data_IF_841328327246
#
_entry.id   IF_841328327246
#
_cell.length_a   1.000
_cell.length_b   1.000
_cell.length_c   1.000
_cell.angle_alpha   90.00
_cell.angle_beta   90.00
_cell.angle_gamma   90.00
#
_symmetry.space_group_name_H-M   'P 1'
#
loop_
_entity.id
_entity.type
_entity.pdbx_description
1 polymer ?
#
# COMPACT_ATOMS: atom_id res chain seq x y z
N UNK A 1 15.78 10.37 29.98
CA UNK A 1 17.05 9.96 30.00
C UNK A 1 17.22 10.15 28.43
N UNK A 2 17.76 11.24 27.34
CA UNK A 2 18.19 11.07 25.98
C UNK A 2 18.93 9.76 25.36
N UNK A 3 18.02 9.36 24.16
CA UNK A 3 18.95 8.70 23.56
C UNK A 3 20.03 9.29 22.47
N UNK A 4 21.08 10.28 23.60
CA UNK A 4 22.29 11.05 22.71
C UNK A 4 23.16 9.91 22.40
N UNK A 5 23.36 9.60 21.19
CA UNK A 5 24.94 9.41 20.65
C UNK A 5 25.05 7.85 20.41
N UNK A 6 24.05 7.02 20.32
CA UNK A 6 24.05 5.88 19.42
C UNK A 6 23.34 6.28 18.46
N UNK A 7 23.23 6.17 17.07
CA UNK A 7 22.42 6.45 16.15
C UNK A 7 21.71 4.84 15.49
N UNK A 8 20.08 5.15 15.89
CA UNK A 8 19.45 3.96 15.88
C UNK A 8 19.83 3.19 14.71
N UNK A 9 19.26 1.66 14.55
CA UNK A 9 19.16 1.08 13.24
C UNK A 9 17.19 1.07 12.85
N UNK A 10 17.56 1.04 11.79
CA UNK A 10 16.25 1.36 11.24
C UNK A 10 15.39 -0.13 11.63
N UNK A 11 14.43 -0.63 11.94
CA UNK A 11 13.30 -1.59 11.57
C UNK A 11 13.46 -2.02 10.31
N UNK A 12 13.61 -4.10 10.11
CA UNK A 12 13.66 -4.13 8.71
C UNK A 12 12.67 -3.84 8.18
N UNK A 13 11.50 -3.43 8.22
CA UNK A 13 10.90 -3.10 7.26
C UNK A 13 10.71 -1.24 6.49
N UNK A 14 11.86 -0.71 7.41
CA UNK A 14 12.39 0.72 6.93
C UNK A 14 13.21 0.40 6.16
N UNK A 15 14.13 -0.24 6.72
CA UNK A 15 15.36 -0.57 5.84
C UNK A 15 15.59 -1.15 5.05
N UNK A 16 14.63 -1.67 4.62
CA UNK A 16 14.52 -3.00 3.44
C UNK A 16 12.98 -3.32 3.35
N UNK A 17 12.10 -2.30 2.82
CA UNK A 17 10.39 -2.46 2.79
C UNK A 17 10.27 -3.49 1.20
N UNK A 18 11.43 -3.22 0.35
CA UNK A 18 11.14 -4.17 -0.54
C UNK A 18 11.02 -5.71 0.02
N UNK A 19 11.20 -5.87 0.74
CA UNK A 19 11.99 -7.58 1.65
C UNK A 19 10.98 -7.88 2.72
N UNK A 20 9.77 -8.50 2.10
CA UNK A 20 8.34 -8.84 2.90
C UNK A 20 9.02 -9.67 4.25
N UNK A 21 8.43 -9.34 5.54
CA UNK A 21 8.42 -10.09 6.40
C UNK A 21 9.46 -11.93 6.27
N UNK A 22 7.92 -12.51 5.71
CA UNK A 22 8.43 -13.91 5.18
C UNK A 22 9.62 -14.34 4.01
N UNK A 23 9.91 -13.62 3.62
CA UNK A 23 10.63 -13.60 2.56
C UNK A 23 12.16 -14.40 2.73
N UNK A 24 11.99 -14.96 1.97
CA UNK A 24 13.49 -16.00 1.93
C UNK A 24 15.07 -15.16 1.65
N UNK A 25 14.51 -13.77 1.09
CA UNK A 25 15.64 -12.44 1.43
C UNK A 25 16.26 -12.15 2.46
N UNK A 26 15.14 -12.39 3.28
CA UNK A 26 15.64 -12.23 5.05
C UNK A 26 17.27 -13.32 5.40
N UNK A 27 16.90 -14.80 4.70
CA UNK A 27 17.83 -15.81 5.41
C UNK A 27 19.07 -16.42 4.31
N UNK A 28 18.64 -16.36 2.93
CA UNK A 28 19.14 -16.49 2.00
C UNK A 28 19.83 -15.01 0.84
N UNK A 29 19.08 -14.33 1.01
CA UNK A 29 19.19 -12.76 0.27
C UNK A 29 20.65 -11.76 0.66
N UNK A 30 20.50 -10.52 0.00
CA UNK A 30 20.66 -9.62 0.53
C UNK A 30 20.38 -8.73 1.98
N UNK A 31 19.30 -9.27 2.48
CA UNK A 31 18.96 -8.92 3.47
C UNK A 31 19.08 -9.35 5.09
N UNK A 32 19.83 -10.40 4.60
CA UNK A 32 20.41 -11.32 6.00
C UNK A 32 21.77 -11.05 6.86
N UNK A 33 22.52 -10.40 6.44
CA UNK A 33 23.38 -9.45 6.80
C UNK A 33 22.91 -7.95 7.81
N UNK A 34 21.90 -7.63 7.57
CA UNK A 34 21.12 -6.92 8.03
C UNK A 34 20.37 -7.27 9.33
N UNK A 35 19.54 -8.35 9.25
CA UNK A 35 18.96 -8.70 10.19
C UNK A 35 19.76 -9.21 11.64
N UNK A 36 20.83 -9.52 10.95
CA UNK A 36 21.89 -10.09 12.12
C UNK A 36 22.53 -9.02 12.83
N UNK A 37 22.61 -7.87 11.83
CA UNK A 37 23.58 -7.00 12.43
C UNK A 37 22.33 -6.10 13.64
N UNK A 38 21.20 -5.82 12.99
CA UNK A 38 19.98 -5.40 13.31
C UNK A 38 19.54 -6.13 15.25
N UNK A 39 19.59 -7.49 14.85
CA UNK A 39 18.98 -8.47 16.13
C UNK A 39 20.73 -8.34 17.34
N UNK A 40 21.70 -8.63 16.44
CA UNK A 40 23.14 -8.14 17.52
C UNK A 40 22.63 -6.65 18.57
N UNK A 41 22.63 -6.36 17.29
CA UNK A 41 22.33 -4.40 18.13
C UNK A 41 21.41 -4.35 19.25
N UNK A 42 19.98 -4.75 18.59
CA UNK A 42 18.54 -4.70 19.51
C UNK A 42 18.92 -4.78 20.44
N UNK A 43 19.71 -6.93 20.92
CA UNK A 43 19.52 -7.89 21.55
C UNK A 43 20.46 -6.97 22.66
N UNK A 44 21.44 -6.63 22.06
CA UNK A 44 22.44 -5.75 23.10
C UNK A 44 21.66 -4.57 23.73
N UNK A 45 20.96 -4.00 23.60
CA UNK A 45 19.97 -2.93 24.58
C UNK A 45 19.73 -3.52 25.53
N UNK A 46 19.31 -2.91 26.87
CA UNK A 46 18.50 -2.97 27.68
C UNK A 46 17.16 -3.25 27.87
N UNK A 47 16.51 -4.13 28.67
CA UNK A 47 14.73 -4.07 28.01
C UNK A 47 13.97 -3.05 27.73
N UNK A 48 13.78 -1.53 29.22
CA UNK A 48 13.64 -0.52 28.75
C UNK A 48 13.88 -0.26 27.93
N UNK A 49 15.64 0.29 26.88
CA UNK A 49 15.34 0.24 25.54
C UNK A 49 14.86 0.21 24.51
N UNK A 50 14.56 -1.50 24.45
CA UNK A 50 14.05 -2.10 24.08
C UNK A 50 12.72 -1.95 23.78
N UNK A 51 11.97 -1.61 24.59
CA UNK A 51 10.61 -1.36 24.59
C UNK A 51 10.16 0.08 23.84
N UNK A 52 11.45 1.05 24.63
CA UNK A 52 11.08 2.53 24.15
C UNK A 52 10.79 2.57 22.69
N UNK A 53 12.24 1.45 22.01
CA UNK A 53 12.36 1.51 20.22
C UNK A 53 11.49 0.54 19.65
N UNK A 54 10.38 -0.13 20.36
CA UNK A 54 9.41 -0.69 20.06
C UNK A 54 8.15 0.20 20.08
N UNK A 55 8.18 1.01 20.94
CA UNK A 55 7.09 1.76 20.73
C UNK A 55 7.52 3.04 19.90
N UNK A 56 8.75 3.47 19.67
CA UNK A 56 8.82 4.07 18.45
C UNK A 56 8.80 4.16 17.14
N UNK A 57 9.34 2.67 16.88
CA UNK A 57 8.78 1.82 15.58
C UNK A 57 7.94 1.04 15.69
N UNK A 58 6.71 0.91 15.74
CA UNK A 58 5.59 -0.09 15.51
C UNK A 58 5.51 -0.90 14.63
N UNK A 59 5.56 -1.87 14.31
CA UNK A 59 5.55 -2.63 13.28
C UNK A 59 4.02 -2.57 12.20
N UNK A 60 4.38 -2.49 11.01
CA UNK A 60 3.09 -2.31 10.41
C UNK A 60 2.16 -3.19 10.23
N UNK A 61 0.76 -3.26 9.61
CA UNK A 61 0.05 -3.99 9.28
C UNK A 61 0.62 -5.73 9.10
N UNK A 62 1.51 -5.42 7.48
CA UNK A 62 2.14 -7.07 6.91
C UNK A 62 3.27 -7.67 7.88
N UNK A 63 3.18 -6.80 9.14
CA UNK A 63 4.80 -7.30 10.01
C UNK A 63 3.77 -7.43 11.19
N UNK A 64 2.88 -7.75 11.86
CA UNK A 64 2.00 -7.75 12.93
C UNK A 64 2.62 -9.28 13.95
N UNK A 65 2.78 -9.04 15.12
CA UNK A 65 3.53 -10.04 15.57
C UNK A 65 4.89 -9.88 15.51
N UNK A 66 5.93 -9.49 14.92
CA UNK A 66 6.78 -9.48 14.62
C UNK A 66 7.71 -9.76 15.94
N UNK A 67 7.31 -8.65 16.94
CA UNK A 67 8.52 -7.97 18.00
C UNK A 67 8.46 -9.51 18.89
N UNK A 68 7.17 -10.30 19.02
CA UNK A 68 6.90 -11.61 19.88
C UNK A 68 6.77 -12.59 19.43
N UNK A 69 7.10 -12.70 18.29
CA UNK A 69 7.33 -14.07 17.38
C UNK A 69 6.21 -14.64 17.17
N UNK A 70 5.02 -13.71 17.17
CA UNK A 70 3.89 -14.60 16.82
C UNK A 70 3.02 -13.92 15.07
N UNK A 71 2.28 -14.78 15.18
CA UNK A 71 1.49 -14.52 13.49
C UNK A 71 0.77 -13.96 14.09
N UNK A 72 0.33 -12.64 13.64
CA UNK A 72 -1.18 -12.23 14.04
C UNK A 72 -1.49 -11.70 13.60
N UNK A 73 -1.36 -12.01 11.79
CA UNK A 73 -1.68 -11.24 10.55
C UNK A 73 -3.12 -11.99 10.60
N UNK A 74 -3.51 -10.72 10.01
CA UNK A 74 -5.26 -11.55 9.63
C UNK A 74 -4.90 -11.57 8.28
N UNK A 75 -5.64 -12.74 7.65
CA UNK A 75 -5.78 -12.87 6.37
C UNK A 75 -6.97 -13.75 5.79
N UNK A 76 -6.94 -13.21 4.33
CA UNK A 76 -8.39 -14.11 3.29
C UNK A 76 -7.85 -15.15 2.83
N UNK A 77 -8.39 -15.93 3.22
CA UNK A 77 -7.78 -17.37 2.29
C UNK A 77 -8.88 -17.69 1.53
N UNK A 78 -8.62 -17.93 -0.01
CA UNK A 78 -9.68 -18.12 -0.92
C UNK A 78 -8.67 -19.50 -2.04
N UNK A 79 -9.07 -20.86 -1.15
CA UNK A 79 -8.09 -21.98 -1.85
C UNK A 79 -6.72 -21.94 -1.92
N UNK A 80 -5.75 -21.51 -2.92
CA UNK A 80 -4.09 -21.68 -2.69
C UNK A 80 -3.64 -20.04 -2.23
N UNK A 81 -4.87 -18.86 -2.68
CA UNK A 81 -4.81 -17.47 -2.78
C UNK A 81 -4.50 -16.87 -1.32
N UNK A 82 -3.80 -16.27 -0.69
CA UNK A 82 -4.05 -16.15 0.19
C UNK A 82 -3.56 -14.31 0.42
N UNK A 83 -4.46 -13.30 1.37
CA UNK A 83 -4.30 -11.87 1.04
C UNK A 83 -4.18 -11.15 2.27
N UNK A 84 -3.38 -10.68 2.50
CA UNK A 84 -3.00 -9.78 4.24
C UNK A 84 -4.51 -8.66 4.37
N UNK A 85 -5.37 -8.82 5.62
CA UNK A 85 -6.63 -8.37 5.88
C UNK A 85 -5.94 -6.99 6.64
N UNK A 86 -6.46 -5.73 6.90
CA UNK A 86 -5.87 -4.85 7.41
C UNK A 86 -7.05 -4.53 8.81
N UNK A 87 -7.74 -5.24 8.97
CA UNK A 87 -8.65 -5.34 10.02
C UNK A 87 -8.97 -6.79 9.83
N UNK A 88 -9.74 -6.92 11.70
CA UNK A 88 -9.95 -8.54 11.24
C UNK A 88 -10.92 -9.63 10.28
N UNK A 89 -11.92 -8.17 9.75
CA UNK A 89 -12.99 -8.46 8.95
C UNK A 89 -12.82 -7.93 7.24
N UNK A 90 -11.42 -7.82 7.07
CA UNK A 90 -11.01 -6.96 5.72
C UNK A 90 -11.84 -5.79 5.56
N UNK A 91 -13.09 -4.91 6.22
CA UNK A 91 -13.36 -3.80 5.96
C UNK A 91 -12.89 -2.82 5.94
N UNK A 92 -12.71 -1.98 4.82
CA UNK A 92 -11.93 -0.68 4.97
C UNK A 92 -12.47 0.22 5.91
N UNK A 93 -11.23 0.58 6.62
CA UNK A 93 -11.54 1.97 7.51
C UNK A 93 -12.16 2.89 6.83
N UNK A 94 -12.15 3.31 5.88
CA UNK A 94 -12.66 4.72 4.81
C UNK A 94 -13.68 3.85 4.08
N UNK A 95 -14.69 4.87 3.93
CA UNK A 95 -15.71 4.17 2.97
C UNK A 95 -16.79 5.62 2.50
N UNK A 96 -17.32 5.40 1.21
CA UNK A 96 -18.59 6.30 0.79
C UNK A 96 -19.26 6.39 1.90
N UNK A 97 -20.23 5.78 2.74
CA UNK A 97 -20.93 5.79 3.70
C UNK A 97 -20.80 6.27 4.78
N UNK A 98 -19.06 6.17 5.20
CA UNK A 98 -18.52 6.90 6.36
C UNK A 98 -18.36 8.35 5.77
N UNK A 99 -17.94 8.68 4.70
CA UNK A 99 -17.40 9.95 4.47
C UNK A 99 -19.32 11.07 4.14
N UNK A 100 -20.07 9.99 4.06
CA UNK A 100 -21.46 10.72 3.85
C UNK A 100 -21.73 10.98 4.93
N UNK A 101 -21.59 10.00 6.09
CA UNK A 101 -22.28 10.53 7.65
C UNK A 101 -21.57 11.94 7.99
N UNK A 102 -20.24 11.79 7.73
CA UNK A 102 -19.58 12.91 8.51
C UNK A 102 -19.33 14.43 7.63
N UNK A 103 -20.04 14.04 6.35
CA UNK A 103 -20.59 15.13 5.55
C UNK A 103 -21.79 15.73 6.31
N UNK A 104 -22.74 14.61 6.09
CA UNK A 104 -24.03 15.10 7.12
C UNK A 104 -24.10 15.84 8.52
N UNK A 105 -23.02 15.60 9.04
CA UNK A 105 -22.37 15.59 10.14
C UNK A 105 -21.89 17.40 10.25
N UNK A 106 -22.05 18.17 9.30
CA UNK A 106 -21.22 19.27 9.01
C UNK A 106 -19.99 19.32 8.60
N UNK A 107 -18.75 18.38 9.02
CA UNK A 107 -17.84 18.39 8.93
C UNK A 107 -16.68 18.79 7.60
N UNK A 108 -16.24 19.49 7.77
CA UNK A 108 -15.61 20.37 6.34
C UNK A 108 -14.20 19.46 5.94
N UNK A 109 -14.08 18.90 4.86
CA UNK A 109 -12.67 18.12 4.18
C UNK A 109 -12.22 19.00 3.59
N UNK A 110 -10.86 18.76 2.89
CA UNK A 110 -9.99 19.21 1.99
C UNK A 110 -10.10 18.28 1.27
N UNK A 111 -10.56 17.98 -0.17
CA UNK A 111 -10.64 17.30 -1.19
C UNK A 111 -9.18 17.07 -2.13
N UNK A 112 -8.16 16.11 -2.66
CA UNK A 112 -7.17 16.03 -3.18
C UNK A 112 -7.96 14.92 -4.88
N UNK A 113 -8.20 15.32 -5.30
CA UNK A 113 -8.95 15.18 -6.51
C UNK A 113 -7.38 14.80 -7.19
N UNK A 114 -7.83 13.71 -8.14
CA UNK A 114 -6.61 13.33 -9.21
C UNK A 114 -6.93 11.86 -10.00
N UNK A 115 -6.53 12.47 -11.18
CA UNK A 115 -7.00 11.64 -12.32
C UNK A 115 -5.83 11.41 -13.49
N UNK A 116 -5.80 10.23 -14.04
CA UNK A 116 -4.79 10.19 -14.98
C UNK A 116 -3.41 9.82 -14.33
N UNK A 117 -2.39 9.38 -15.58
CA UNK A 117 -1.26 9.01 -14.81
C UNK A 117 0.10 9.00 -15.58
N UNK A 118 0.15 10.25 -16.34
CA UNK A 118 1.48 10.52 -16.76
C UNK A 118 2.13 11.46 -16.41
N UNK A 119 3.33 11.95 -15.71
CA UNK A 119 4.20 12.72 -15.13
C UNK A 119 3.86 14.09 -15.75
N UNK A 120 4.30 15.00 -14.88
CA UNK A 120 4.00 16.35 -15.87
C UNK A 120 5.63 16.51 -17.15
N UNK A 121 5.16 17.14 -17.60
CA UNK A 121 6.13 17.41 -19.10
C UNK A 121 7.56 17.71 -18.49
N UNK A 122 7.93 18.29 -17.61
CA UNK A 122 9.81 18.36 -16.50
C UNK A 122 10.04 17.16 -15.87
N UNK A 123 9.10 16.31 -15.76
CA UNK A 123 9.12 14.83 -15.16
C UNK A 123 8.64 15.07 -13.38
N UNK A 124 8.13 16.43 -13.38
CA UNK A 124 7.43 16.67 -11.64
C UNK A 124 6.61 16.08 -11.90
N UNK A 125 6.74 15.16 -10.12
CA UNK A 125 5.75 14.59 -9.30
C UNK A 125 4.72 15.10 -9.10
N UNK A 126 2.99 14.19 -9.88
CA UNK A 126 1.93 15.11 -9.45
C UNK A 126 1.14 14.21 -9.33
N UNK A 127 -0.12 14.73 -9.00
CA UNK A 127 -1.04 14.08 -7.72
C UNK A 127 -1.21 12.57 -8.69
N UNK A 128 -1.52 12.68 -10.23
CA UNK A 128 -1.15 11.54 -10.97
C UNK A 128 -0.14 10.02 -10.61
N UNK A 129 0.42 10.33 -9.73
CA UNK A 129 1.21 9.12 -9.20
C UNK A 129 0.28 8.25 -8.26
N UNK A 130 -1.14 9.09 -7.83
CA UNK A 130 -1.78 8.12 -7.01
C UNK A 130 -2.63 7.19 -8.25
N UNK A 131 -2.65 7.37 -9.37
CA UNK A 131 -3.15 6.31 -9.91
C UNK A 131 -2.59 4.79 -10.34
N UNK A 132 -3.40 4.01 -10.08
CA UNK A 132 -2.74 2.23 -10.03
C UNK A 132 -1.88 2.05 -12.14
N UNK A 133 -2.05 2.87 -12.98
CA UNK A 133 -1.48 3.22 -13.84
C UNK A 133 -0.01 3.84 -14.23
N UNK A 134 0.61 4.95 -13.20
CA UNK A 134 1.19 5.32 -12.93
C UNK A 134 3.03 4.08 -12.92
N UNK A 135 3.59 4.46 -13.65
CA UNK A 135 4.93 3.51 -14.09
C UNK A 135 5.98 3.47 -13.17
N UNK A 136 5.85 2.80 -11.47
CA UNK A 136 7.09 2.43 -10.69
C UNK A 136 7.56 1.21 -10.97
N UNK A 137 8.61 0.85 -10.45
CA UNK A 137 8.90 -0.76 -10.12
C UNK A 137 8.64 -0.70 -8.94
N UNK A 138 7.91 -1.89 -8.36
CA UNK A 138 7.93 -2.39 -6.93
C UNK A 138 7.79 -3.74 -6.67
N UNK A 139 8.77 -4.38 -5.43
CA UNK A 139 8.24 -6.12 -5.09
C UNK A 139 7.10 -5.84 -4.40
N UNK A 140 6.93 -7.46 -4.70
CA UNK A 140 6.03 -7.73 -3.45
C UNK A 140 5.97 -9.57 -4.08
N UNK A 141 5.36 -10.41 -3.01
CA UNK A 141 5.48 -11.40 -3.06
C UNK A 141 6.63 -12.61 -4.32
N UNK A 142 7.51 -11.82 -3.80
CA UNK A 142 8.85 -12.37 -4.58
C UNK A 142 8.75 -11.84 -6.24
N UNK A 143 8.37 -10.88 -6.54
CA UNK A 143 7.60 -10.64 -7.91
C UNK A 143 8.07 -9.19 -8.06
N UNK A 144 8.68 -8.69 -8.94
CA UNK A 144 8.89 -7.06 -9.18
C UNK A 144 7.65 -6.78 -10.54
N UNK A 145 7.05 -6.37 -9.94
CA UNK A 145 5.56 -5.01 -10.72
C UNK A 145 6.05 -3.68 -11.50
N UNK A 146 5.73 -3.60 -12.67
CA UNK A 146 5.73 -2.24 -13.57
C UNK A 146 5.21 -1.47 -13.00
N UNK A 147 4.01 -1.36 -12.22
CA UNK A 147 2.73 -0.88 -11.95
C UNK A 147 1.67 -1.28 -11.05
N UNK A 148 0.71 -0.75 -10.20
CA UNK A 148 0.14 -1.14 -9.67
C UNK A 148 -0.95 -2.12 -9.96
N UNK A 149 -1.73 -1.74 -11.34
CA UNK A 149 -2.47 -2.50 -12.11
C UNK A 149 -2.09 -3.64 -12.56
N UNK A 150 -0.94 -4.16 -13.02
CA UNK A 150 -0.24 -4.89 -13.20
C UNK A 150 -0.27 -5.97 -11.93
N UNK A 151 -0.13 -4.94 -10.74
CA UNK A 151 0.07 -6.26 -9.49
C UNK A 151 -1.50 -6.50 -9.39
N UNK A 152 -2.27 -5.70 -9.70
CA UNK A 152 -4.29 -5.64 -9.32
C UNK A 152 -3.97 -6.84 -9.95
N UNK A 153 -4.04 -7.27 -11.41
CA UNK A 153 -4.69 -7.93 -12.75
C UNK A 153 -4.28 -9.23 -11.81
N UNK A 154 -2.65 -9.46 -12.07
CA UNK A 154 -1.96 -10.98 -11.16
C UNK A 154 -2.50 -11.19 -10.44
N UNK A 155 -2.83 -10.44 -9.33
CA UNK A 155 -3.15 -10.97 -7.74
C UNK A 155 -5.06 -11.09 -8.32
N UNK A 156 -5.68 -10.85 -8.73
CA UNK A 156 -7.07 -11.20 -9.49
C UNK A 156 -7.28 -12.86 -10.49
N UNK A 157 -5.99 -12.53 -11.28
CA UNK A 157 -5.61 -14.10 -11.81
C UNK A 157 -5.30 -15.21 -10.86
N UNK A 158 -4.52 -14.92 -9.93
CA UNK A 158 -4.03 -15.94 -8.78
C UNK A 158 -5.18 -16.21 -7.48
N UNK A 159 -6.32 -15.17 -7.47
CA UNK A 159 -7.50 -15.47 -7.16
C UNK A 159 -8.66 -16.48 -7.70
N UNK A 160 -8.09 -16.74 -8.52
CA UNK A 160 -8.86 -17.51 -9.88
C UNK A 160 -8.47 -18.57 -10.10
N UNK A 161 -6.99 -18.87 -9.45
CA UNK A 161 -6.08 -19.97 -9.98
C UNK A 161 -5.73 -20.11 -11.35
N UNK A 162 -5.83 -18.82 -12.25
CA UNK A 162 -5.15 -18.44 -13.75
C UNK A 162 -4.24 -18.52 -13.78
N UNK A 163 -2.99 -19.16 -13.47
CA UNK A 163 -1.36 -18.96 -13.98
C UNK A 163 -1.23 -19.03 -14.77
N UNK A 164 -1.70 -19.15 -16.06
CA UNK A 164 -1.48 -18.88 -17.39
C UNK A 164 -1.72 -17.31 -18.35
N UNK A 165 -3.11 -17.16 -17.11
CA UNK A 165 -3.02 -15.58 -17.69
C UNK A 165 -2.15 -14.58 -16.38
N UNK A 166 -1.89 -15.11 -15.25
CA UNK A 166 -0.44 -14.50 -14.60
C UNK A 166 0.59 -14.53 -15.09
N UNK A 167 0.88 -15.43 -15.70
CA UNK A 167 1.73 -15.48 -16.42
C UNK A 167 1.93 -14.20 -17.24
N UNK A 168 1.49 -14.17 -17.91
CA UNK A 168 1.22 -13.53 -19.49
C UNK A 168 0.43 -11.38 -18.91
N UNK A 169 0.02 -11.79 -17.84
CA UNK A 169 0.25 -10.08 -17.08
C UNK A 169 1.31 -9.62 -16.70
N UNK A 170 2.53 -10.62 -15.77
CA UNK A 170 3.59 -9.98 -15.35
C UNK A 170 4.62 -10.03 -16.43
N UNK A 171 4.44 -10.49 -17.57
CA UNK A 171 5.17 -10.63 -19.01
C UNK A 171 5.18 -8.93 -19.40
N UNK A 172 3.97 -8.72 -19.29
CA UNK A 172 3.76 -7.23 -20.29
C UNK A 172 3.98 -5.74 -19.10
N UNK A 173 4.04 -5.27 -20.12
CA UNK A 173 4.55 -3.71 -19.24
C UNK A 173 3.68 -2.64 -20.18
N UNK A 174 2.67 -3.54 -20.51
CA UNK A 174 1.48 -2.29 -21.92
C UNK A 174 -0.01 -3.15 -21.22
N UNK A 175 -0.04 -0.81 -20.52
CA UNK A 175 -1.58 -0.84 -19.93
C UNK A 175 -2.57 -1.44 -20.74
N UNK A 176 -2.72 -1.61 -22.39
CA UNK A 176 -3.97 -1.91 -22.65
C UNK A 176 -3.90 -3.36 -22.70
N UNK A 177 -2.51 -4.31 -22.48
CA UNK A 177 -2.40 -6.06 -22.89
C UNK A 177 -3.07 -5.78 -21.31
N UNK A 178 -2.16 -5.51 -20.07
CA UNK A 178 -2.37 -5.86 -18.61
C UNK A 178 -4.06 -5.59 -18.69
N UNK A 179 -4.72 -4.72 -18.82
CA UNK A 179 -6.59 -4.44 -18.59
C UNK A 179 -6.93 -5.92 -19.73
N UNK A 180 -6.80 -5.88 -20.98
CA UNK A 180 -7.05 -6.97 -21.72
C UNK A 180 -6.88 -8.11 -21.15
N UNK A 181 -5.81 -8.55 -20.17
CA UNK A 181 -5.89 -9.98 -19.77
C UNK A 181 -6.57 -10.01 -18.40
N UNK A 182 -6.65 -8.95 -17.71
CA UNK A 182 -7.50 -9.24 -16.67
C UNK A 182 -8.39 -8.79 -16.65
N UNK A 183 -9.27 -8.78 -17.62
CA UNK A 183 -10.95 -8.98 -18.03
C UNK A 183 -11.34 -10.67 -18.76
N UNK A 184 -9.82 -11.28 -19.12
CA UNK A 184 -10.16 -12.76 -19.68
C UNK A 184 -9.78 -13.47 -18.45
N UNK A 185 -9.67 -13.58 -17.09
CA UNK A 185 -9.18 -14.33 -16.14
C UNK A 185 -10.36 -15.56 -16.20
N UNK A 186 -9.69 -16.76 -16.36
CA UNK A 186 -10.66 -17.35 -15.74
C UNK A 186 -11.69 -17.54 -15.14
N UNK A 187 -12.78 -18.75 -14.85
CA UNK A 187 -13.70 -18.50 -13.66
C UNK A 187 -14.08 -17.72 -12.62
N UNK A 188 -14.13 -15.94 -13.23
CA UNK A 188 -14.22 -15.12 -12.64
C UNK A 188 -15.05 -15.01 -12.12
N UNK A 189 -15.61 -14.85 -10.79
CA UNK A 189 -16.78 -14.83 -9.49
C UNK A 189 -16.48 -13.22 -9.02
N UNK A 190 -17.65 -12.73 -9.48
CA UNK A 190 -17.46 -10.84 -8.57
C UNK A 190 -17.57 -11.14 -7.46
N UNK A 191 -18.40 -12.00 -7.01
CA UNK A 191 -18.76 -11.86 -5.21
C UNK A 191 -17.43 -12.00 -4.64
N UNK A 192 -17.23 -13.30 -5.21
CA UNK A 192 -15.47 -13.67 -4.73
C UNK A 192 -14.50 -12.24 -4.62
N UNK A 193 -14.51 -11.53 -5.96
CA UNK A 193 -13.48 -10.86 -6.31
C UNK A 193 -13.90 -9.82 -5.51
N UNK A 194 -15.14 -9.21 -4.81
CA UNK A 194 -15.76 -8.32 -4.15
C UNK A 194 -14.93 -8.40 -2.65
N UNK A 195 -14.89 -9.24 -2.17
CA UNK A 195 -14.61 -9.51 -1.39
C UNK A 195 -12.74 -9.52 -0.89
N UNK A 196 -12.08 -9.49 -1.88
CA UNK A 196 -10.92 -9.62 -2.02
C UNK A 196 -10.09 -8.72 -2.43
N UNK A 197 -10.39 -7.58 -3.24
CA UNK A 197 -10.47 -7.14 -4.68
C UNK A 197 -9.72 -5.65 -3.89
N UNK A 198 -10.49 -5.29 -2.44
CA UNK A 198 -9.69 -4.23 -1.81
C UNK A 198 -8.52 -4.08 -1.02
N UNK A 199 -8.52 -5.69 -0.26
CA UNK A 199 -7.47 -6.27 0.64
C UNK A 199 -5.80 -6.33 -1.02
N UNK A 200 -6.32 -6.88 -1.59
CA UNK A 200 -4.88 -6.54 -2.61
C UNK A 200 -4.84 -5.42 -3.26
N UNK A 201 -5.63 -4.08 -3.53
CA UNK A 201 -5.35 -2.98 -3.32
C UNK A 201 -4.51 -2.26 -3.21
N UNK A 202 -4.88 -2.53 -1.56
CA UNK A 202 -4.00 -1.92 -0.47
C UNK A 202 -3.06 -2.73 -0.20
N UNK A 203 -2.54 -3.36 -0.41
CA UNK A 203 -1.31 -4.60 0.19
C UNK A 203 -0.40 -3.63 -1.01
N UNK A 204 -0.54 -3.69 -2.20
CA UNK A 204 -0.19 -3.24 -3.59
C UNK A 204 0.16 -1.94 -3.12
N UNK A 205 -0.60 -1.42 -2.76
CA UNK A 205 -0.34 0.21 -2.61
C UNK A 205 0.67 0.40 -1.48
N UNK A 206 0.48 -0.27 -0.77
CA UNK A 206 1.32 -0.46 0.83
C UNK A 206 2.90 -0.90 0.25
N UNK A 207 3.23 -1.71 -0.66
CA UNK A 207 4.15 -1.86 -1.29
C UNK A 207 5.01 -1.06 -2.19
N UNK A 208 4.52 -0.26 -3.70
CA UNK A 208 4.60 0.99 -4.20
C UNK A 208 4.84 1.98 -3.74
N UNK A 209 3.82 2.60 -2.17
CA UNK A 209 4.32 3.84 -1.66
C UNK A 209 5.70 3.33 -0.66
N UNK A 210 5.52 2.13 0.17
CA UNK A 210 6.47 2.06 1.46
C UNK A 210 8.06 2.13 0.76
N UNK A 211 8.24 1.45 -0.57
CA UNK A 211 9.35 1.13 -1.53
C UNK A 211 10.26 2.64 -2.22
N UNK A 212 9.01 3.42 -2.81
CA UNK A 212 9.55 4.80 -3.83
C UNK A 212 9.18 5.87 -2.30
N UNK A 213 10.45 6.55 -2.11
CA UNK A 213 10.53 7.76 -1.31
C UNK A 213 10.17 8.88 -1.87
N UNK A 214 9.71 9.35 -2.94
CA UNK A 214 9.63 10.40 -3.60
C UNK A 214 8.16 10.41 -3.56
N UNK A 215 6.95 9.11 -3.74
CA UNK A 215 6.01 8.64 -3.80
C UNK A 215 5.51 8.83 -2.51
N UNK A 216 5.78 7.96 -1.83
CA UNK A 216 5.95 7.92 -0.14
C UNK A 216 5.84 9.58 0.50
N UNK A 217 6.90 10.46 -0.02
CA UNK A 217 6.82 11.78 0.82
C UNK A 217 5.37 12.45 -0.01
N UNK A 218 4.95 12.40 -1.49
CA UNK A 218 4.12 13.23 -1.58
C UNK A 218 2.69 12.54 -1.46
N UNK A 219 2.57 11.26 -1.11
CA UNK A 219 1.01 10.57 -0.47
C UNK A 219 1.16 11.21 0.81
N UNK A 220 2.45 11.62 1.65
CA UNK A 220 2.38 12.14 3.18
C UNK A 220 2.06 13.77 3.08
N UNK A 221 2.62 14.08 2.30
CA UNK A 221 2.10 15.82 2.33
C UNK A 221 0.42 16.38 1.42
N UNK A 222 -0.14 14.79 1.39
CA UNK A 222 -1.99 15.55 1.19
C UNK A 222 -1.82 15.55 2.43
N UNK A 223 -2.04 15.16 3.76
CA UNK A 223 -2.01 15.54 5.09
C UNK A 223 -3.15 14.88 5.27
N UNK A 224 -4.56 15.36 5.67
CA UNK A 224 -5.71 14.87 5.96
C UNK A 224 -6.31 14.98 4.88
N UNK A 225 -6.09 15.34 3.61
CA UNK A 225 -7.02 15.15 2.25
C UNK A 225 -7.83 14.18 2.31
N UNK A 226 -9.06 13.80 1.74
CA UNK A 226 -9.76 12.92 1.57
C UNK A 226 -9.45 12.65 -0.49
N UNK A 227 -8.72 11.73 -0.41
CA UNK A 227 -7.88 11.52 -2.18
C UNK A 227 -9.33 10.94 -2.61
N UNK A 228 -9.34 11.36 -3.93
CA UNK A 228 -10.59 11.13 -5.13
C UNK A 228 -10.05 10.70 -6.20
N UNK A 229 -10.46 9.83 -6.30
CA UNK A 229 -9.97 9.53 -8.27
C UNK A 229 -11.01 9.56 -9.05
N UNK A 230 -10.87 11.13 -9.61
CA UNK A 230 -12.00 11.79 -10.01
C UNK A 230 -12.02 11.23 -11.48
N UNK A 231 -12.04 9.82 -12.08
CA UNK A 231 -12.41 9.19 -13.22
C UNK A 231 -14.08 9.48 -13.47
N UNK A 232 -14.54 10.15 -14.56
CA UNK A 232 -15.90 10.00 -15.42
C UNK A 232 -16.45 8.35 -15.12
N UNK A 233 -15.85 7.09 -15.51
CA UNK A 233 -15.52 6.15 -16.05
C UNK A 233 -15.67 5.35 -15.08
N UNK A 234 -14.94 5.12 -13.56
CA UNK A 234 -15.03 4.37 -13.08
C UNK A 234 -15.92 4.59 -11.86
N UNK A 235 -16.96 3.45 -11.39
CA UNK A 235 -17.58 3.35 -10.54
C UNK A 235 -17.29 2.87 -8.82
N UNK A 236 -16.15 1.94 -9.25
CA UNK A 236 -15.63 1.10 -8.20
C UNK A 236 -14.35 1.90 -7.62
N UNK A 237 -13.41 2.30 -8.57
CA UNK A 237 -12.15 3.09 -8.12
C UNK A 237 -12.10 4.49 -7.63
N UNK A 238 -13.09 4.67 -8.67
CA UNK A 238 -13.39 6.75 -8.64
C UNK A 238 -15.24 6.96 -8.40
N UNK A 239 -15.44 7.92 -8.96
CA UNK A 239 -16.54 8.62 -8.33
C UNK A 239 -17.40 8.67 -9.25
N UNK A 240 -17.16 8.42 -10.75
CA UNK A 240 -17.45 8.42 -11.75
C UNK A 240 -17.50 10.16 -12.61
N UNK A 241 -17.36 10.87 -11.84
CA UNK A 241 -17.25 12.38 -12.10
C UNK A 241 -15.58 13.08 -12.57
N UNK A 242 -15.88 13.79 -13.08
CA UNK A 242 -14.37 14.88 -12.96
C UNK A 242 -14.10 15.64 -12.09
N UNK A 243 -12.85 15.95 -11.72
CA UNK A 243 -12.77 16.44 -10.53
C UNK A 243 -12.81 18.01 -10.70
N UNK A 244 -13.69 18.55 -11.52
CA UNK A 244 -13.64 20.18 -11.94
C UNK A 244 -15.75 20.26 -12.02
N UNK A 245 -16.24 19.31 -11.73
CA UNK A 245 -17.92 19.20 -11.76
C UNK A 245 -18.41 19.40 -10.40
N UNK A 246 -19.05 20.62 -10.79
CA UNK A 246 -19.85 20.79 -9.69
C UNK A 246 -19.84 20.13 -8.51
N UNK A 247 -20.66 18.62 -8.58
CA UNK A 247 -20.45 18.15 -7.93
C UNK A 247 -19.17 16.84 -6.90
N UNK A 248 -18.42 16.98 -7.36
CA UNK A 248 -17.43 16.39 -7.14
C UNK A 248 -16.96 16.77 -5.91
N UNK A 249 -16.97 17.39 -5.33
CA UNK A 249 -16.99 18.30 -3.80
C UNK A 249 -18.18 17.33 -3.41
N UNK A 250 -18.87 17.05 -2.85
CA UNK A 250 -20.04 16.63 -2.58
C UNK A 250 -20.03 15.12 -2.79
N UNK A 251 -19.72 14.18 -1.12
CA UNK A 251 -19.79 13.12 -1.29
C UNK A 251 -20.90 12.55 -1.47
N UNK A 252 -22.15 13.12 -1.28
CA UNK A 252 -23.72 12.85 -1.37
C UNK A 252 -24.37 12.90 -2.67
N UNK A 253 -23.44 13.32 -3.66
CA UNK A 253 -23.85 13.12 -4.93
C UNK A 253 -23.02 12.51 -6.20
N UNK A 254 -22.14 11.38 -5.19
CA UNK A 254 -20.86 10.69 -5.99
C UNK A 254 -21.84 9.68 -6.61
N UNK A 255 -21.41 9.31 -7.57
CA UNK A 255 -22.31 7.83 -8.22
C UNK A 255 -21.07 6.55 -8.71
N UNK A 256 -19.89 6.68 -7.55
CA UNK A 256 -18.82 5.75 -7.71
C UNK A 256 -18.77 5.52 -5.95
N UNK A 257 -17.66 4.44 -6.19
CA UNK A 257 -17.44 4.24 -4.79
C UNK A 257 -15.91 4.79 -4.18
N UNK A 258 -15.23 5.46 -4.75
CA UNK A 258 -13.81 6.19 -4.51
C UNK A 258 -12.54 4.97 -3.65
N UNK A 259 -13.12 3.47 -4.08
CA UNK A 259 -12.53 2.55 -3.09
C UNK A 259 -10.73 2.96 -3.31
N UNK A 260 -10.37 3.59 -4.58
CA UNK A 260 -8.85 3.93 -4.50
C UNK A 260 -8.17 4.73 -3.61
N UNK A 261 -8.99 6.05 -3.27
CA UNK A 261 -8.72 7.14 -2.56
C UNK A 261 -9.00 6.28 -1.32
N UNK A 262 -9.71 5.66 -0.94
CA UNK A 262 -9.83 5.15 0.55
C UNK A 262 -8.62 4.69 0.67
N UNK A 263 -8.11 3.20 0.10
CA UNK A 263 -6.97 2.64 -0.06
C UNK A 263 -5.79 3.29 -0.05
N UNK A 264 -5.36 4.58 -0.15
CA UNK A 264 -4.50 5.06 -0.38
C UNK A 264 -4.28 5.99 1.33
N UNK A 265 -5.27 6.40 1.33
CA UNK A 265 -5.44 7.11 2.92
C UNK A 265 -5.25 6.39 3.85
N UNK A 266 -5.48 4.90 3.86
CA UNK A 266 -5.29 3.49 4.67
C UNK A 266 -3.88 3.25 4.53
N UNK A 267 -3.05 3.67 3.29
CA UNK A 267 -1.95 3.33 3.43
C UNK A 267 -1.05 4.71 3.87
N UNK A 268 -1.66 5.66 3.52
CA UNK A 268 -0.72 7.05 4.07
C UNK A 268 -1.14 7.00 5.75
N UNK A 269 -2.15 6.68 6.68
CA UNK A 269 -1.64 6.69 7.36
C UNK A 269 -1.18 5.94 7.95
N UNK A 270 -1.01 4.55 7.64
CA UNK A 270 0.31 3.72 8.07
C UNK A 270 1.42 4.05 8.07
N UNK A 271 1.75 4.46 6.87
CA UNK A 271 3.21 5.36 6.76
C UNK A 271 3.07 6.29 7.72
N UNK A 272 2.44 7.23 7.85
CA UNK A 272 2.60 7.99 8.67
C UNK A 272 2.94 7.56 10.04
N UNK A 273 2.62 6.66 10.43
CA UNK A 273 2.31 5.72 11.25
C UNK A 273 3.58 4.88 12.00
N UNK A 274 4.25 4.54 11.04
CA UNK A 274 5.61 3.45 10.97
C UNK A 274 7.08 4.91 10.52
N UNK A 275 6.73 5.69 9.88
CA UNK A 275 7.66 6.27 9.78
C UNK A 275 7.72 7.36 10.46
N UNK A 276 7.01 7.34 11.63
CA UNK A 276 6.94 8.68 12.50
C UNK A 276 8.22 9.16 12.95
N UNK A 277 9.29 8.28 13.22
CA UNK A 277 10.78 8.28 13.46
C UNK A 277 11.62 7.78 12.52
N UNK A 278 11.44 7.88 11.02
CA UNK A 278 12.55 7.41 10.32
C UNK A 278 13.63 8.10 10.73
N UNK A 279 13.14 9.38 10.64
CA UNK A 279 14.35 10.56 10.61
C UNK A 279 15.44 10.10 11.90
N UNK A 280 15.18 9.48 12.85
CA UNK A 280 15.87 9.10 13.56
C UNK A 280 16.79 8.07 13.50
N UNK A 281 16.47 7.64 12.65
CA UNK A 281 17.57 6.11 12.00
C UNK A 281 18.49 6.84 11.62
N UNK A 282 19.95 5.71 11.57
CA UNK A 282 21.18 6.14 10.77
C UNK A 282 20.38 5.12 9.40
N UNK A 283 20.72 5.77 8.12
CA UNK A 283 20.96 5.34 6.84
C UNK A 283 21.61 4.02 6.33
N UNK A 284 20.80 3.71 5.64
CA UNK A 284 21.12 1.99 5.19
C UNK A 284 22.06 2.10 4.28
N UNK A 285 23.38 1.61 4.76
CA UNK A 285 24.12 1.84 3.23
C UNK A 285 23.53 0.42 1.92
N UNK A 286 22.52 0.81 1.29
CA UNK A 286 22.24 -0.07 0.09
C UNK A 286 23.40 -0.64 -0.89
N UNK A 287 24.35 -1.46 -0.49
CA UNK A 287 25.29 -2.04 -1.60
C UNK A 287 24.60 -2.19 -3.35
#
# INVERSE_FOLDING_TARGET
MSLNHKKLLPPPWLAYPEIERYSIGWRMGYGEDYLYKFSDWFYSLPEEKQKKYRDMFPEPVTWAGWWNDTDATNILEHGNFIVTLWTSDGTPKYTLPWLQRITEEGQQHKFCFFCGHKPANDGTLTKSCFSQWWMTDFNAMGQTYCCMEQYMMAGKADLFDDQETRGKILESRSPKQIKGLGRRVKDFEQVTWDKAKFAIVLNGNWCKFSQNVALKTFLLSTGDAILVEASPYDGIWGIRMQADAPDAANPLKWRGQNLLGFALMEVRDELRRVTKNESLCDSVSRN
#
